data_IF_356735755520
#
_entry.id   IF_356735755520
#
_cell.length_a   1.000
_cell.length_b   1.000
_cell.length_c   1.000
_cell.angle_alpha   90.00
_cell.angle_beta   90.00
_cell.angle_gamma   90.00
#
_symmetry.space_group_name_H-M   'P 1'
#
loop_
_entity.id
_entity.type
_entity.pdbx_description
1 polymer ?
#
# COMPACT_ATOMS: atom_id res chain seq x y z
N UNK A 1 -18.44 -1.41 -32.50
CA UNK A 1 -17.36 -1.75 -31.63
C UNK A 1 -16.41 -3.25 -32.41
N UNK A 2 -15.54 -2.78 -32.46
CA UNK A 2 -14.50 -4.34 -32.93
C UNK A 2 -13.92 -4.41 -32.08
N UNK A 3 -13.10 -5.67 -31.76
CA UNK A 3 -11.99 -6.56 -30.98
C UNK A 3 -10.99 -5.70 -31.64
N UNK A 4 -10.09 -4.98 -30.33
CA UNK A 4 -9.01 -4.46 -31.24
C UNK A 4 -7.74 -5.15 -31.43
N UNK A 5 -6.78 -5.08 -32.22
CA UNK A 5 -5.53 -5.99 -32.54
C UNK A 5 -4.53 -5.57 -30.77
N UNK A 6 -4.69 -4.37 -30.73
CA UNK A 6 -3.79 -4.09 -29.72
C UNK A 6 -4.72 -4.19 -28.52
N UNK A 7 -4.46 -5.27 -27.49
CA UNK A 7 -5.10 -5.72 -26.33
C UNK A 7 -4.36 -4.98 -24.98
N UNK A 8 -3.34 -4.06 -25.45
CA UNK A 8 -2.92 -3.03 -24.39
C UNK A 8 -3.98 -1.90 -24.10
N UNK A 9 -4.23 -1.73 -22.49
CA UNK A 9 -5.21 -0.47 -22.25
C UNK A 9 -4.07 0.64 -21.75
N UNK A 10 -2.93 0.48 -21.98
CA UNK A 10 -1.67 1.04 -21.66
C UNK A 10 -1.73 1.52 -20.21
N UNK A 11 -2.05 0.34 -19.59
CA UNK A 11 -2.22 0.17 -17.65
C UNK A 11 -2.64 -0.95 -17.56
N UNK A 12 -2.54 -1.31 -16.47
CA UNK A 12 -2.98 -2.63 -15.27
C UNK A 12 -2.59 -4.01 -16.26
N UNK A 13 -0.75 -3.23 -16.19
CA UNK A 13 0.33 -4.37 -17.14
C UNK A 13 -0.33 -5.76 -15.87
N UNK A 14 0.45 -6.83 -16.58
CA UNK A 14 -0.31 -8.14 -15.85
C UNK A 14 -1.96 -8.84 -15.99
N UNK A 15 -2.47 -7.58 -15.84
CA UNK A 15 -4.00 -8.28 -15.99
C UNK A 15 -4.45 -9.14 -17.62
N UNK A 16 -4.57 -10.18 -16.99
CA UNK A 16 -4.91 -10.87 -18.63
C UNK A 16 -6.28 -11.03 -18.78
N UNK A 17 -7.12 -10.57 -17.43
CA UNK A 17 -8.67 -10.70 -17.94
C UNK A 17 -9.20 -9.77 -18.07
N UNK A 18 -8.53 -8.96 -19.32
CA UNK A 18 -9.38 -8.04 -20.07
C UNK A 18 -9.42 -7.96 -21.70
N UNK A 19 -10.29 -7.35 -22.02
CA UNK A 19 -10.68 -7.18 -23.53
C UNK A 19 -10.97 -5.59 -23.80
N UNK A 20 -10.18 -5.52 -24.62
CA UNK A 20 -9.50 -4.05 -25.69
C UNK A 20 -10.91 -3.98 -26.90
N UNK A 21 -11.68 -2.87 -27.06
CA UNK A 21 -12.60 -2.76 -27.94
C UNK A 21 -11.84 -1.62 -28.47
N UNK A 22 -11.98 -1.41 -29.98
CA UNK A 22 -12.32 -0.17 -31.00
C UNK A 22 -13.21 0.26 -31.57
N UNK A 23 -13.42 1.36 -31.58
CA UNK A 23 -14.57 1.96 -32.48
C UNK A 23 -14.19 1.35 -34.30
N UNK A 24 -15.38 0.89 -34.57
CA UNK A 24 -15.33 0.22 -36.28
C UNK A 24 -15.04 1.32 -37.29
N UNK A 25 -15.16 2.81 -36.92
CA UNK A 25 -15.50 3.83 -37.42
C UNK A 25 -13.97 4.52 -37.55
N UNK A 26 -12.73 4.67 -38.61
CA UNK A 26 -11.87 5.12 -38.54
C UNK A 26 -11.68 6.61 -37.95
N UNK A 27 -13.27 7.69 -38.12
CA UNK A 27 -13.34 8.76 -37.28
C UNK A 27 -13.13 9.03 -35.78
N UNK A 28 -13.20 8.05 -34.98
CA UNK A 28 -13.62 8.03 -34.30
C UNK A 28 -12.43 7.12 -33.35
N UNK A 29 -11.23 7.30 -32.70
CA UNK A 29 -10.33 7.01 -31.77
C UNK A 29 -10.88 6.36 -30.42
N UNK A 30 -11.67 6.31 -30.79
CA UNK A 30 -12.93 5.82 -29.12
C UNK A 30 -12.01 3.96 -29.28
N UNK A 31 -11.12 3.87 -27.98
CA UNK A 31 -11.01 2.53 -27.38
C UNK A 31 -11.70 2.38 -25.61
N UNK A 32 -12.28 1.26 -25.41
CA UNK A 32 -12.58 0.71 -24.16
C UNK A 32 -11.93 -0.50 -23.61
N UNK A 33 -12.44 -0.35 -22.72
CA UNK A 33 -11.54 -1.98 -21.88
C UNK A 33 -12.63 -2.91 -21.09
N UNK A 34 -13.26 -3.89 -21.69
CA UNK A 34 -14.16 -4.31 -21.02
C UNK A 34 -13.55 -5.48 -19.52
N UNK A 35 -13.53 -5.58 -18.28
CA UNK A 35 -13.22 -6.38 -17.64
C UNK A 35 -14.23 -7.08 -17.05
N UNK A 36 -14.32 -8.04 -16.67
CA UNK A 36 -15.30 -9.15 -15.68
C UNK A 36 -15.19 -8.57 -14.19
N UNK A 37 -16.23 -9.00 -14.07
CA UNK A 37 -16.06 -8.77 -12.18
C UNK A 37 -16.26 -10.52 -11.60
N UNK A 38 -14.86 -10.64 -10.88
CA UNK A 38 -14.74 -11.96 -10.08
C UNK A 38 -14.01 -11.72 -8.39
N UNK A 39 -13.90 -13.35 -8.95
CA UNK A 39 -12.43 -13.45 -7.59
C UNK A 39 -10.86 -13.05 -8.65
N UNK A 40 -10.35 -12.11 -7.92
CA UNK A 40 -8.90 -11.33 -8.46
C UNK A 40 -7.66 -12.36 -7.56
N UNK A 41 -7.33 -13.44 -9.02
CA UNK A 41 -6.11 -13.77 -8.35
C UNK A 41 -4.75 -13.29 -8.99
N UNK A 42 -3.76 -13.50 -7.80
CA UNK A 42 -2.46 -12.76 -8.62
C UNK A 42 -1.37 -13.39 -8.23
N UNK A 43 -0.30 -13.71 -9.08
CA UNK A 43 0.97 -14.44 -8.31
C UNK A 43 1.89 -13.65 -8.84
N UNK A 44 3.07 -14.02 -8.31
CA UNK A 44 4.92 -13.30 -8.55
C UNK A 44 5.00 -13.63 -10.02
N UNK A 45 5.40 -13.18 -11.37
CA UNK A 45 5.01 -13.51 -12.50
C UNK A 45 6.72 -13.13 -13.33
N UNK A 46 8.04 -13.53 -12.66
CA UNK A 46 9.44 -13.10 -13.72
C UNK A 46 9.29 -11.32 -12.76
N UNK A 47 9.24 -10.96 -13.63
CA UNK A 47 9.50 -9.30 -13.35
C UNK A 47 8.18 -8.57 -12.93
N UNK A 48 6.90 -9.17 -12.96
CA UNK A 48 5.67 -8.30 -13.18
C UNK A 48 5.17 -9.25 -12.56
N UNK A 49 4.14 -8.77 -11.77
CA UNK A 49 2.11 -9.43 -11.66
C UNK A 49 1.86 -10.37 -12.67
N UNK A 50 1.37 -11.34 -12.58
CA UNK A 50 0.32 -12.35 -13.61
C UNK A 50 -1.14 -11.89 -12.44
N UNK A 51 -2.03 -11.34 -12.93
CA UNK A 51 -3.45 -11.04 -12.41
C UNK A 51 -4.55 -11.41 -13.19
N UNK A 52 -5.27 -12.21 -12.80
CA UNK A 52 -6.20 -13.10 -13.78
C UNK A 52 -7.46 -12.92 -12.87
N UNK A 53 -9.19 -12.82 -13.05
CA UNK A 53 -10.44 -12.71 -12.83
C UNK A 53 -11.08 -14.28 -12.87
N UNK A 54 -10.95 -14.92 -11.75
CA UNK A 54 -12.10 -16.19 -11.62
C UNK A 54 -13.40 -15.62 -11.79
N UNK A 55 -13.89 -16.06 -12.39
CA UNK A 55 -15.75 -16.02 -13.15
C UNK A 55 -16.40 -17.50 -13.17
N UNK A 56 -15.43 -18.92 -12.71
CA UNK A 56 -16.14 -20.05 -12.84
C UNK A 56 -17.19 -20.48 -12.20
N UNK A 57 -17.27 -19.63 -10.85
CA UNK A 57 -18.29 -19.56 -9.80
C UNK A 57 -19.65 -19.01 -9.66
N UNK A 58 -19.83 -18.11 -10.49
CA UNK A 58 -20.60 -17.03 -10.80
C UNK A 58 -21.64 -17.85 -12.04
N UNK A 59 -23.15 -17.38 -11.81
CA UNK A 59 -24.05 -18.10 -12.34
C UNK A 59 -24.31 -16.97 -13.21
N UNK A 60 -24.00 -15.62 -13.11
CA UNK A 60 -23.92 -14.69 -13.85
C UNK A 60 -22.81 -14.02 -13.72
N UNK A 61 -22.03 -13.71 -14.79
CA UNK A 61 -20.56 -12.53 -14.83
C UNK A 61 -21.13 -11.28 -14.98
N UNK A 62 -21.09 -10.05 -14.05
CA UNK A 62 -20.84 -8.85 -14.27
C UNK A 62 -19.78 -8.85 -14.85
N UNK A 63 -19.84 -7.18 -15.47
CA UNK A 63 -18.28 -6.58 -16.63
C UNK A 63 -18.36 -5.02 -15.95
N UNK A 64 -17.31 -4.64 -15.84
CA UNK A 64 -16.88 -3.16 -16.08
C UNK A 64 -16.42 -2.92 -17.20
N UNK A 65 -17.53 -1.72 -17.76
CA UNK A 65 -16.66 -1.44 -19.18
C UNK A 65 -15.83 0.38 -18.80
N UNK A 66 -14.71 0.38 -19.13
CA UNK A 66 -13.80 1.40 -19.23
C UNK A 66 -13.61 2.14 -20.30
N UNK A 67 -13.70 3.35 -20.41
CA UNK A 67 -13.19 3.98 -22.03
C UNK A 67 -11.95 4.48 -21.52
N UNK A 68 -11.15 4.42 -22.70
CA UNK A 68 -9.87 5.11 -22.72
C UNK A 68 -9.42 6.34 -23.07
N UNK A 69 -9.57 7.40 -22.49
CA UNK A 69 -9.54 8.51 -22.30
C UNK A 69 -7.47 9.01 -22.52
N UNK A 70 -7.35 9.04 -23.69
CA UNK A 70 -5.40 9.04 -23.95
C UNK A 70 -5.39 10.44 -24.02
N UNK A 71 -6.67 11.47 -24.02
CA UNK A 71 -6.36 12.94 -23.34
C UNK A 71 -5.60 13.40 -22.35
N UNK A 72 -6.80 13.01 -21.68
CA UNK A 72 -6.65 13.20 -19.67
C UNK A 72 -5.94 11.85 -19.71
N UNK A 73 -5.60 10.69 -20.16
CA UNK A 73 -4.62 9.39 -19.25
C UNK A 73 -5.23 8.93 -18.26
N UNK A 74 -6.46 8.54 -18.85
CA UNK A 74 -7.75 7.62 -17.26
C UNK A 74 -8.37 6.64 -17.96
N UNK A 75 -8.70 5.89 -17.52
CA UNK A 75 -10.13 5.07 -17.74
C UNK A 75 -11.20 5.82 -17.03
N UNK A 76 -11.90 5.68 -17.92
CA UNK A 76 -13.40 6.33 -17.66
C UNK A 76 -14.13 5.15 -17.24
N UNK A 77 -15.13 5.14 -16.42
CA UNK A 77 -15.88 3.82 -16.12
C UNK A 77 -17.32 4.60 -16.48
N UNK A 78 -18.48 3.60 -15.67
CA UNK A 78 -19.77 3.91 -15.62
C UNK A 78 -20.37 5.44 -14.34
N UNK A 79 -19.24 5.68 -13.77
CA UNK A 79 -19.80 5.95 -12.33
C UNK A 79 -20.13 5.52 -11.11
N UNK A 80 -20.50 4.66 -11.24
CA UNK A 80 -20.89 3.69 -10.22
C UNK A 80 -19.61 3.75 -9.38
N UNK A 81 -19.90 3.55 -8.03
CA UNK A 81 -18.84 3.11 -6.48
C UNK A 81 -18.24 1.93 -6.90
N UNK A 82 -19.26 1.10 -7.26
CA UNK A 82 -18.68 -0.21 -7.31
C UNK A 82 -17.36 0.01 -9.09
N UNK A 83 -17.90 0.17 -10.07
CA UNK A 83 -16.74 0.55 -11.03
C UNK A 83 -15.14 1.23 -10.73
N UNK A 84 -15.79 2.22 -9.66
CA UNK A 84 -14.33 3.17 -9.30
C UNK A 84 -13.71 2.21 -8.26
N UNK A 85 -14.10 1.53 -7.07
CA UNK A 85 -13.12 0.57 -6.41
C UNK A 85 -12.48 -0.42 -6.99
N UNK A 86 -13.26 -1.12 -8.12
CA UNK A 86 -12.64 -2.34 -8.75
C UNK A 86 -11.53 -2.15 -9.60
N UNK A 87 -11.54 -0.84 -10.16
CA UNK A 87 -11.17 -0.34 -11.00
C UNK A 87 -9.61 0.00 -9.91
N UNK A 88 -9.55 0.88 -8.74
CA UNK A 88 -8.69 1.07 -7.98
C UNK A 88 -8.03 0.08 -7.31
N UNK A 89 -9.01 -1.10 -7.37
CA UNK A 89 -7.98 -2.42 -6.76
C UNK A 89 -7.48 -2.83 -7.65
N UNK A 90 -7.74 -3.42 -9.10
CA UNK A 90 -6.72 -3.45 -10.11
C UNK A 90 -5.48 -2.58 -10.19
N UNK A 91 -5.71 -1.27 -10.49
CA UNK A 91 -4.84 -0.50 -10.41
C UNK A 91 -3.68 -1.05 -9.24
N UNK A 92 -4.32 -1.21 -8.03
CA UNK A 92 -3.20 -1.64 -6.91
C UNK A 92 -2.56 -3.33 -7.30
N UNK A 93 -3.45 -3.76 -7.62
CA UNK A 93 -3.06 -5.40 -7.29
C UNK A 93 -1.62 -5.11 -8.80
N UNK A 94 -1.58 -4.77 -9.65
CA UNK A 94 -0.82 -4.43 -10.70
C UNK A 94 -0.11 -3.14 -10.47
N UNK A 95 0.38 -2.78 -9.37
CA UNK A 95 1.29 -1.83 -9.09
C UNK A 95 2.76 -2.22 -9.26
N UNK A 96 3.24 -1.33 -9.99
CA UNK A 96 4.51 -1.40 -10.19
C UNK A 96 5.35 -0.02 -10.09
N UNK A 97 6.88 -0.50 -9.75
CA UNK A 97 7.33 0.57 -9.52
C UNK A 97 7.15 1.77 -11.24
N UNK A 98 7.16 1.66 -12.01
CA UNK A 98 7.16 2.08 -13.42
C UNK A 98 5.61 2.57 -13.40
N UNK A 99 6.27 4.10 -14.24
CA UNK A 99 4.79 4.57 -14.53
C UNK A 99 3.97 4.01 -15.59
N UNK A 100 2.53 4.04 -15.39
CA UNK A 100 2.22 3.62 -16.51
C UNK A 100 1.93 4.28 -18.04
N UNK A 101 2.35 3.79 -19.13
CA UNK A 101 2.20 4.86 -20.24
C UNK A 101 0.99 5.67 -19.90
N UNK A 102 -0.29 5.41 -20.00
CA UNK A 102 -1.57 5.82 -19.83
C UNK A 102 -2.05 6.76 -18.70
N UNK A 103 -1.31 6.62 -17.92
CA UNK A 103 -2.01 7.25 -16.82
C UNK A 103 -0.23 8.07 -16.50
N UNK A 104 0.74 8.06 -16.33
CA UNK A 104 1.89 8.23 -16.06
C UNK A 104 2.47 8.43 -14.89
N UNK A 105 1.21 7.71 -14.11
CA UNK A 105 2.00 7.13 -12.95
C UNK A 105 1.71 5.75 -12.80
N UNK A 106 2.41 5.40 -10.95
CA UNK A 106 1.98 4.11 -10.98
C UNK A 106 1.01 3.85 -10.81
N UNK A 107 0.52 2.24 -10.57
CA UNK A 107 -0.69 1.79 -10.37
C UNK A 107 -1.11 1.79 -8.98
N UNK A 108 0.00 2.01 -8.57
CA UNK A 108 -0.44 2.22 -6.86
C UNK A 108 -0.80 3.68 -6.62
N UNK A 109 -0.02 5.05 -7.03
CA UNK A 109 -0.47 5.98 -6.96
C UNK A 109 -2.17 5.72 -7.16
N UNK A 110 -2.27 5.66 -9.11
CA UNK A 110 -3.71 5.69 -9.56
C UNK A 110 -4.82 5.02 -8.21
N UNK A 111 -4.53 4.08 -7.89
CA UNK A 111 -5.20 3.53 -6.72
C UNK A 111 -5.83 4.08 -5.78
N UNK A 112 -4.41 4.80 -5.16
CA UNK A 112 -4.83 5.77 -4.23
C UNK A 112 -5.60 7.22 -4.68
N UNK A 113 -4.87 7.64 -5.91
CA UNK A 113 -6.16 9.09 -6.34
C UNK A 113 -7.52 8.53 -6.82
N UNK A 114 -7.45 7.41 -6.95
CA UNK A 114 -8.99 6.98 -7.59
C UNK A 114 -9.66 7.15 -5.85
N UNK A 115 -9.13 6.20 -5.50
CA UNK A 115 -9.73 6.09 -3.64
C UNK A 115 -10.12 7.40 -3.06
N UNK A 116 -9.21 8.52 -3.10
CA UNK A 116 -9.42 9.66 -2.56
C UNK A 116 -10.02 10.65 -3.53
N UNK A 117 -10.84 10.06 -4.52
CA UNK A 117 -11.23 11.02 -5.09
C UNK A 117 -12.78 11.45 -4.71
N UNK A 118 -13.73 12.53 -4.93
CA UNK A 118 -14.93 12.68 -4.26
C UNK A 118 -16.28 11.73 -4.34
N UNK A 119 -15.76 11.25 -6.12
CA UNK A 119 -16.52 10.14 -6.85
C UNK A 119 -16.88 9.38 -5.63
N UNK A 120 -15.65 8.50 -5.16
CA UNK A 120 -15.30 7.32 -3.99
C UNK A 120 -16.43 7.53 -3.07
N UNK A 121 -16.39 9.00 -2.50
CA UNK A 121 -17.54 9.28 -1.45
C UNK A 121 -18.57 9.96 -1.80
N UNK A 122 -19.60 9.63 -2.67
CA UNK A 122 -20.38 10.16 -3.84
C UNK A 122 -21.57 8.64 -3.65
N UNK A 123 -21.91 8.09 -2.41
CA UNK A 123 -22.51 7.07 -1.67
C UNK A 123 -23.88 7.65 -0.90
N UNK A 124 -24.55 6.99 -0.96
CA UNK A 124 -25.86 7.13 -0.01
C UNK A 124 -25.70 5.88 0.88
N UNK A 125 -25.19 4.85 0.58
CA UNK A 125 -24.96 3.75 1.55
C UNK A 125 -24.04 2.85 0.90
N UNK A 126 -22.91 2.04 1.52
CA UNK A 126 -22.42 1.00 0.75
C UNK A 126 -22.77 -0.21 0.88
N UNK A 127 -22.92 -1.26 -0.34
CA UNK A 127 -23.56 -2.43 -0.49
C UNK A 127 -22.09 -3.12 -0.01
N UNK A 128 -22.71 -4.37 0.30
CA UNK A 128 -21.74 -5.86 0.28
C UNK A 128 -20.88 -5.93 -0.61
N UNK A 129 -21.11 -5.83 -1.85
CA UNK A 129 -20.19 -5.94 -2.69
C UNK A 129 -19.04 -5.01 -3.14
N UNK A 130 -19.33 -3.86 -2.47
CA UNK A 130 -18.52 -2.48 -2.39
C UNK A 130 -17.86 -2.66 -1.45
N UNK A 131 -17.56 -3.25 0.11
CA UNK A 131 -17.27 -3.31 0.86
C UNK A 131 -16.48 -4.24 1.10
N UNK A 132 -16.54 -5.52 0.31
CA UNK A 132 -15.81 -6.34 -0.33
C UNK A 132 -14.41 -6.16 -1.06
N UNK A 133 -14.65 -5.32 -2.01
CA UNK A 133 -13.82 -4.26 -2.50
C UNK A 133 -12.52 -3.72 -1.88
N UNK A 134 -13.56 -3.20 -0.94
CA UNK A 134 -12.70 -1.95 0.19
C UNK A 134 -12.24 -2.69 0.90
N UNK A 135 -11.90 -3.65 1.43
CA UNK A 135 -11.63 -4.77 2.49
C UNK A 135 -10.35 -5.75 1.37
N UNK A 136 -10.41 -6.31 0.64
CA UNK A 136 -9.38 -6.57 -0.15
C UNK A 136 -8.52 -5.51 -0.70
N UNK A 137 -8.26 -4.16 -1.00
CA UNK A 137 -7.79 -3.06 -1.39
C UNK A 137 -6.87 -2.76 0.06
N UNK A 138 -7.69 -2.89 1.51
CA UNK A 138 -7.25 -3.03 3.13
C UNK A 138 -5.87 -3.83 3.27
N UNK A 139 -6.35 -4.91 2.15
CA UNK A 139 -5.09 -6.09 2.78
C UNK A 139 -4.33 -6.00 1.66
N UNK A 140 -4.14 -5.36 0.86
CA UNK A 140 -3.08 -5.31 0.14
C UNK A 140 -1.85 -4.35 0.85
N UNK A 141 -2.49 -3.53 1.93
CA UNK A 141 -1.32 -3.07 2.71
C UNK A 141 -0.63 -4.22 4.06
N UNK A 142 0.60 -4.33 4.46
CA UNK A 142 1.50 -5.05 4.85
C UNK A 142 1.15 -5.19 6.30
N UNK A 143 0.95 -6.04 6.84
CA UNK A 143 0.54 -6.54 8.31
C UNK A 143 1.89 -6.47 9.09
N UNK A 144 1.79 -5.58 10.17
CA UNK A 144 3.11 -5.18 10.39
C UNK A 144 2.81 -5.41 12.33
N UNK A 145 3.17 -6.58 13.03
CA UNK A 145 2.93 -6.80 14.48
C UNK A 145 4.30 -6.93 15.32
N UNK A 146 4.16 -6.19 16.13
CA UNK A 146 5.49 -6.50 17.53
C UNK A 146 6.07 -7.73 17.61
N UNK A 147 7.14 -7.99 17.99
CA UNK A 147 7.93 -9.59 17.66
C UNK A 147 9.06 -9.23 18.89
N UNK A 148 9.11 -9.91 20.18
CA UNK A 148 8.48 -10.80 20.27
C UNK A 148 6.58 -10.10 20.48
N UNK A 149 5.40 -10.97 20.65
CA UNK A 149 4.18 -9.99 20.91
C UNK A 149 4.08 -9.24 22.04
N UNK A 150 4.62 -10.00 22.75
CA UNK A 150 4.45 -9.36 24.56
C UNK A 150 6.08 -8.09 24.57
N UNK A 151 6.59 -7.72 23.92
CA UNK A 151 7.59 -6.72 23.69
C UNK A 151 7.76 -5.74 22.96
N UNK A 152 7.50 -4.39 22.05
CA UNK A 152 7.99 -3.56 21.40
C UNK A 152 9.57 -3.18 21.40
N UNK A 153 9.88 -4.45 20.98
CA UNK A 153 11.47 -4.32 20.80
C UNK A 153 12.05 -4.31 19.46
N UNK A 154 11.15 -5.69 18.63
CA UNK A 154 11.03 -5.49 17.09
C UNK A 154 9.65 -6.04 15.78
N UNK A 155 9.97 -5.32 14.84
CA UNK A 155 8.58 -5.19 14.35
C UNK A 155 8.81 -7.30 13.29
N UNK A 156 7.58 -7.66 13.48
CA UNK A 156 7.02 -8.69 11.91
C UNK A 156 6.66 -7.86 10.71
N UNK A 157 6.71 -8.05 9.75
CA UNK A 157 6.23 -7.50 8.56
C UNK A 157 5.76 -8.69 7.79
N UNK A 158 4.23 -9.19 7.62
CA UNK A 158 4.10 -10.41 6.49
C UNK A 158 3.64 -9.61 5.41
N UNK A 159 4.23 -9.81 4.45
CA UNK A 159 3.75 -9.12 2.72
C UNK A 159 3.19 -10.35 2.21
N UNK A 160 2.01 -10.03 1.16
CA UNK A 160 1.64 -10.87 0.06
C UNK A 160 2.76 -10.65 -0.81
N UNK A 161 2.03 -11.72 -2.07
CA UNK A 161 2.44 -12.03 -3.12
C UNK A 161 2.99 -11.03 -4.13
N UNK A 162 2.92 -10.06 -3.42
CA UNK A 162 2.72 -8.57 -4.65
C UNK A 162 4.03 -7.93 -4.46
N UNK A 163 4.55 -7.47 -5.84
CA UNK A 163 5.65 -6.71 -4.88
C UNK A 163 5.34 -5.93 -3.92
N UNK A 164 6.75 -5.65 -3.26
CA UNK A 164 6.77 -4.43 -1.89
C UNK A 164 6.47 -3.04 -2.63
N UNK A 165 6.46 -2.83 -3.83
CA UNK A 165 6.19 -1.48 -4.16
C UNK A 165 4.22 -1.44 -4.50
N UNK A 166 4.22 -2.17 -4.92
CA UNK A 166 2.13 -2.45 -4.59
C UNK A 166 1.61 -2.01 -3.71
N UNK A 167 2.34 -2.64 -2.64
CA UNK A 167 1.83 -2.90 -0.96
C UNK A 167 1.81 -1.73 0.19
N UNK A 168 1.47 -0.58 -0.70
CA UNK A 168 1.14 0.85 0.35
C UNK A 168 0.55 0.73 1.31
N UNK A 169 1.57 1.32 2.16
CA UNK A 169 0.67 1.43 3.78
C UNK A 169 -0.46 2.75 3.82
N UNK A 170 -0.77 3.53 3.06
CA UNK A 170 -1.73 4.04 2.71
C UNK A 170 -3.04 4.02 1.61
N UNK A 171 -3.40 2.85 1.76
CA UNK A 171 -4.20 1.94 1.04
C UNK A 171 -5.16 2.11 2.26
N UNK A 172 -4.81 1.18 3.38
CA UNK A 172 -5.37 0.64 4.78
C UNK A 172 -5.96 2.40 5.07
N UNK A 173 -5.25 3.43 4.96
CA UNK A 173 -5.53 5.02 5.24
C UNK A 173 -6.95 5.36 4.69
N UNK A 174 -6.61 5.33 3.52
CA UNK A 174 -7.43 5.84 2.64
C UNK A 174 -9.05 4.79 2.49
N UNK A 175 -9.38 3.96 2.77
CA UNK A 175 -10.35 2.64 3.33
C UNK A 175 -11.06 2.87 4.36
N UNK A 176 -9.87 3.09 5.78
CA UNK A 176 -11.42 3.42 6.58
C UNK A 176 -11.63 4.95 6.73
N UNK A 177 -10.97 6.18 5.84
CA UNK A 177 -11.49 7.06 5.45
C UNK A 177 -13.11 7.08 4.83
N UNK A 178 -13.14 6.39 4.00
CA UNK A 178 -14.60 5.60 3.45
C UNK A 178 -15.19 5.04 4.65
N UNK A 179 -14.98 4.05 5.29
CA UNK A 179 -15.92 3.55 6.05
C UNK A 179 -16.00 4.41 7.34
N UNK A 180 -15.18 5.56 7.93
CA UNK A 180 -15.75 6.29 8.95
C UNK A 180 -16.65 7.49 7.92
N UNK A 181 -16.40 7.61 6.93
CA UNK A 181 -17.90 8.63 5.85
C UNK A 181 -19.11 7.43 5.62
N UNK A 182 -18.82 6.33 5.55
CA UNK A 182 -20.25 5.98 5.71
C UNK A 182 -20.58 5.50 7.03
N UNK A 183 -19.86 5.19 8.07
CA UNK A 183 -20.27 5.53 9.70
C UNK A 183 -21.01 6.58 9.99
N UNK A 184 -20.45 7.71 9.49
CA UNK A 184 -21.17 9.15 9.61
C UNK A 184 -22.50 9.00 9.07
N UNK A 185 -22.23 8.83 7.81
CA UNK A 185 -23.70 8.90 7.17
C UNK A 185 -24.63 7.82 7.58
N UNK A 186 -24.62 6.60 8.95
CA UNK A 186 -25.71 5.71 9.30
C UNK A 186 -26.34 6.39 9.91
N UNK A 187 -25.93 7.90 10.40
CA UNK A 187 -27.36 8.67 11.35
C UNK A 187 -28.46 9.17 10.47
N UNK A 188 -28.45 8.95 9.33
CA UNK A 188 -29.74 9.08 8.44
C UNK A 188 -30.73 7.78 7.92
N UNK A 189 -29.99 6.63 8.29
CA UNK A 189 -30.67 5.38 8.46
C UNK A 189 -31.33 5.08 9.70
N UNK A 190 -32.42 3.80 9.25
CA UNK A 190 -33.22 3.46 10.21
C UNK A 190 -32.44 2.24 10.72
N UNK A 191 -31.60 1.49 9.87
CA UNK A 191 -31.13 0.35 10.02
C UNK A 191 -28.92 0.79 9.81
N UNK A 192 -28.22 0.26 11.04
CA UNK A 192 -26.85 0.35 11.11
C UNK A 192 -26.61 -0.90 10.96
N UNK A 193 -25.63 -0.88 9.74
CA UNK A 193 -24.85 -2.05 9.37
C UNK A 193 -23.44 -1.95 10.04
N UNK A 194 -22.73 -2.88 10.48
CA UNK A 194 -21.33 -2.96 11.03
C UNK A 194 -20.74 -3.42 9.52
N UNK A 195 -19.42 -1.95 9.17
CA UNK A 195 -19.34 -2.10 7.99
C UNK A 195 -17.72 -1.90 8.24
N UNK A 196 -17.16 -2.53 9.50
CA UNK A 196 -15.78 -2.33 10.13
C UNK A 196 -14.76 -3.24 9.03
N UNK A 197 -13.50 -2.83 8.68
CA UNK A 197 -12.87 -3.43 8.18
C UNK A 197 -11.72 -4.04 9.48
N UNK A 198 -11.16 -5.28 9.64
CA UNK A 198 -10.86 -5.32 11.10
C UNK A 198 -8.75 -4.91 10.33
N UNK A 199 -8.24 -4.77 11.75
CA UNK A 199 -6.95 -4.25 11.38
C UNK A 199 -6.03 -5.26 12.39
N UNK A 200 -5.16 -6.39 11.69
CA UNK A 200 -4.08 -6.84 11.90
C UNK A 200 -3.43 -6.21 12.25
N UNK A 201 -2.57 -5.12 12.06
CA UNK A 201 -1.86 -4.29 12.27
C UNK A 201 -1.55 -3.58 13.23
N UNK A 202 -0.15 -3.24 14.02
CA UNK A 202 -0.34 -1.93 15.07
C UNK A 202 -0.18 -0.71 14.45
N UNK A 203 -1.17 0.03 14.57
CA UNK A 203 -1.25 1.78 13.97
C UNK A 203 0.13 2.64 14.25
N UNK A 204 1.16 2.32 15.41
CA UNK A 204 2.39 2.79 15.59
C UNK A 204 3.33 2.45 14.40
N UNK A 205 3.55 0.79 14.66
CA UNK A 205 4.14 0.35 13.16
C UNK A 205 3.81 0.94 12.06
N UNK A 206 2.44 1.00 11.64
CA UNK A 206 2.23 1.63 9.99
C UNK A 206 2.25 2.87 10.10
N UNK A 207 2.34 4.06 11.38
CA UNK A 207 2.70 4.86 10.88
C UNK A 207 4.50 5.32 11.03
N UNK A 208 5.29 4.27 11.66
CA UNK A 208 6.48 4.66 11.43
C UNK A 208 6.89 3.94 10.16
N UNK A 209 6.11 2.70 9.58
CA UNK A 209 6.64 2.22 8.29
C UNK A 209 6.48 3.23 6.97
N UNK A 210 5.09 4.19 7.12
CA UNK A 210 4.78 5.35 6.94
C UNK A 210 5.37 6.48 6.17
N UNK A 211 5.90 6.87 7.29
CA UNK A 211 7.07 7.69 7.35
C UNK A 211 8.61 7.25 6.85
N UNK A 212 9.29 5.76 7.38
CA UNK A 212 9.95 5.17 6.43
C UNK A 212 10.22 5.32 5.20
N UNK A 213 8.79 4.86 4.49
CA UNK A 213 8.91 4.42 2.99
C UNK A 213 8.51 6.27 2.51
N UNK A 214 8.10 7.19 2.91
CA UNK A 214 7.69 8.54 2.92
C UNK A 214 8.71 8.93 1.33
N UNK A 215 10.06 9.00 1.77
CA UNK A 215 11.22 9.71 0.57
C UNK A 215 10.58 8.45 -0.97
N UNK A 216 10.18 7.58 -1.04
CA UNK A 216 10.12 7.06 -2.10
C UNK A 216 8.67 7.23 -2.94
N UNK A 217 7.79 8.23 -2.38
CA UNK A 217 6.44 8.62 -3.19
C UNK A 217 6.48 10.30 -3.17
N UNK A 218 6.00 10.55 -4.33
CA UNK A 218 5.32 11.86 -4.09
C UNK A 218 4.89 12.24 -2.92
N UNK A 219 4.98 13.74 -2.26
CA UNK A 219 4.51 14.08 -0.82
C UNK A 219 3.16 13.56 -1.01
N UNK A 220 2.35 13.82 -1.79
CA UNK A 220 0.75 13.66 -1.94
C UNK A 220 0.56 12.01 -1.81
N UNK A 221 1.02 11.00 -2.04
CA UNK A 221 0.60 9.83 -1.78
C UNK A 221 1.79 9.24 -0.43
N UNK A 222 2.58 10.07 0.23
CA UNK A 222 3.13 9.39 0.98
C UNK A 222 2.56 9.17 2.50
N UNK A 223 1.70 8.20 2.06
CA UNK A 223 1.06 7.18 3.53
C UNK A 223 0.51 8.42 4.74
N UNK A 224 0.78 9.34 4.66
CA UNK A 224 0.02 10.43 5.55
C UNK A 224 0.82 10.84 6.35
N UNK A 225 2.24 10.88 6.12
CA UNK A 225 3.73 11.01 7.05
C UNK A 225 3.71 12.49 6.65
N UNK A 226 2.76 12.84 6.03
CA UNK A 226 3.27 14.14 6.09
C UNK A 226 1.81 15.21 6.59
N UNK A 227 1.69 14.59 7.33
CA UNK A 227 0.53 15.25 8.45
C UNK A 227 1.04 15.91 9.15
N UNK A 228 1.02 17.08 8.99
CA UNK A 228 2.13 18.13 9.86
C UNK A 228 0.91 17.78 11.40
N UNK A 229 1.57 16.79 12.19
CA UNK A 229 1.35 16.84 13.73
C UNK A 229 2.60 17.57 14.19
N UNK A 230 2.07 18.69 14.98
CA UNK A 230 3.57 19.54 15.73
C UNK A 230 4.75 19.31 16.16
N UNK A 231 4.32 17.60 16.78
CA UNK A 231 5.35 16.46 17.27
C UNK A 231 6.29 15.79 15.65
N UNK A 232 6.22 15.93 14.72
CA UNK A 232 6.82 15.40 13.73
C UNK A 232 7.85 16.37 13.18
N UNK A 233 8.92 16.82 14.35
CA UNK A 233 10.20 17.63 13.86
C UNK A 233 11.39 16.57 13.82
N UNK A 234 11.96 16.82 12.25
CA UNK A 234 13.63 16.15 12.19
C UNK A 234 14.18 16.22 13.71
N UNK A 235 14.52 15.56 14.10
CA UNK A 235 15.21 15.33 15.34
C UNK A 235 17.22 15.08 14.48
N UNK A 236 17.83 16.05 15.05
CA UNK A 236 19.67 16.18 14.79
C UNK A 236 20.02 15.07 15.17
N UNK A 237 20.46 14.17 14.53
CA UNK A 237 21.14 13.12 14.25
C UNK A 237 22.25 13.32 15.11
N UNK A 238 22.47 12.69 16.40
CA UNK A 238 23.86 12.72 17.02
C UNK A 238 24.77 11.59 16.94
N UNK A 239 25.62 11.89 16.04
CA UNK A 239 26.67 10.63 15.70
C UNK A 239 26.98 10.46 16.50
N UNK A 240 26.85 8.56 16.72
CA UNK A 240 27.26 7.91 18.49
C UNK A 240 28.91 7.81 18.36
N UNK A 241 29.92 8.67 17.49
CA UNK A 241 30.71 8.96 17.73
C UNK A 241 31.06 10.26 18.03
N UNK A 242 30.22 10.99 18.50
CA UNK A 242 30.38 12.16 18.85
C UNK A 242 30.27 11.86 20.29
N UNK A 243 31.93 12.32 21.11
CA UNK A 243 32.50 12.03 22.20
C UNK A 243 31.70 12.69 23.05
N UNK A 244 30.38 12.39 23.71
CA UNK A 244 29.64 12.98 24.84
C UNK A 244 30.47 12.68 26.18
N UNK A 245 30.38 14.31 27.17
CA UNK A 245 31.40 13.47 27.85
C UNK A 245 30.69 12.69 28.79
N UNK A 246 29.64 12.18 28.96
CA UNK A 246 29.06 10.75 29.35
C UNK A 246 29.57 9.95 28.66
N UNK A 247 29.75 9.55 27.64
CA UNK A 247 30.55 8.61 26.63
C UNK A 247 31.91 8.55 27.14
N UNK A 248 32.43 9.41 27.26
CA UNK A 248 34.39 9.53 27.17
C UNK A 248 34.63 9.00 29.01
N UNK A 249 33.34 9.77 29.96
CA UNK A 249 33.71 8.69 31.12
C UNK A 249 34.19 7.47 31.18
N UNK A 250 32.20 6.58 30.39
CA UNK A 250 31.96 5.35 30.57
C UNK A 250 33.11 4.71 29.84
N UNK A 251 33.93 5.29 28.81
CA UNK A 251 35.08 4.84 28.17
C UNK A 251 36.28 4.80 29.20
N UNK A 252 36.81 5.82 29.68
CA UNK A 252 37.35 6.16 30.80
C UNK A 252 37.31 4.79 31.47
N UNK A 253 36.16 4.99 32.10
CA UNK A 253 36.18 3.64 33.09
C UNK A 253 36.10 2.38 32.69
N UNK A 254 35.73 1.98 31.45
CA UNK A 254 36.10 1.10 30.61
C UNK A 254 37.54 0.40 30.36
N UNK A 255 38.25 1.87 30.04
CA UNK A 255 39.84 1.74 29.87
C UNK A 255 40.63 1.47 31.26
N UNK A 256 40.09 1.91 32.93
CA UNK A 256 40.80 1.77 33.32
C UNK A 256 40.29 0.52 34.40
N UNK A 257 39.35 0.02 34.11
CA UNK A 257 38.83 -1.06 34.61
C UNK A 257 40.01 -2.43 33.87
N UNK A 258 40.03 -2.22 32.68
CA UNK A 258 40.66 -3.44 31.89
C UNK A 258 42.31 -3.21 32.01
N UNK A 259 42.75 -1.95 32.26
CA UNK A 259 44.51 -1.63 32.72
C UNK A 259 44.45 -2.47 34.31
N UNK A 260 43.61 -2.72 35.30
CA UNK A 260 43.61 -2.99 36.36
C UNK A 260 43.68 -4.60 36.55
N UNK A 261 42.48 -5.01 35.58
CA UNK A 261 42.64 -6.46 34.81
C UNK A 261 43.67 -7.17 34.66
N UNK A 262 44.62 -6.28 33.76
CA UNK A 262 46.28 -6.86 33.09
C UNK A 262 46.85 -6.13 34.47
N UNK A 263 46.99 -5.48 35.11
CA UNK A 263 47.62 -5.40 36.30
C UNK A 263 47.87 -6.63 37.22
N UNK A 264 46.60 -7.04 37.51
CA UNK A 264 46.16 -8.21 38.30
C UNK A 264 46.22 -9.56 37.63
N UNK A 265 46.21 -9.74 36.48
CA UNK A 265 46.82 -11.04 35.62
C UNK A 265 48.24 -11.19 35.72
N UNK A 266 49.14 -9.74 35.84
CA UNK A 266 50.66 -9.68 36.13
C UNK A 266 50.81 -10.11 37.15
N UNK A 267 50.80 -9.46 38.30
CA UNK A 267 50.44 -10.41 39.29
C UNK A 267 50.19 -11.46 40.03
N UNK A 268 49.24 -12.10 39.34
CA UNK A 268 49.54 -13.36 39.31
C UNK A 268 50.24 -14.11 39.00
N UNK A 269 51.09 -13.87 37.88
CA UNK A 269 52.09 -14.69 37.02
C UNK A 269 53.44 -14.57 38.10
N UNK A 270 53.74 -13.51 38.61
CA UNK A 270 54.68 -13.52 39.97
C UNK A 270 55.05 -14.24 40.59
N UNK A 271 53.53 -14.90 41.51
CA UNK A 271 53.00 -15.71 42.82
C UNK A 271 53.15 -16.88 42.42
N UNK A 272 53.37 -17.65 41.05
CA UNK A 272 53.69 -18.41 41.13
C UNK A 272 55.44 -19.24 40.47
N UNK A 273 56.09 -18.34 40.30
CA UNK A 273 57.96 -18.63 40.28
C UNK A 273 58.68 -18.36 41.49
N UNK A 274 57.83 -18.79 42.81
CA UNK A 274 58.92 -18.84 43.90
C UNK A 274 58.66 -19.50 44.82
#
# INVERSE_FOLDING_TARGET
>A
MVVDEDQSSGTMFGLHSQLVLRSDTQLARSRRVIIPQGEVNFSSSGNHVSVTINTAHLTRVLYHDYEIDTNLGRLVGNGTMMSHYFRAYLHAVTGHCLPDPLTSITGTEEALNILRSASCLSFQRLDTAEVEVLREISALTPVRTWYPPHCRVMQEVKWSELAPSAQHDGFRTVVQSIIDHAERLQMFYHSRDNVAIECPSDAGLLARAARRSAFLYSPEFAGGANSHSQDNVDVVYVSRDVATNQGMKNEAVIRSFSNLAIEICLMQDDIVEA
#
